data_IF_662163720603
#
_entry.id   IF_662163720603
#
_cell.length_a   1.000
_cell.length_b   1.000
_cell.length_c   1.000
_cell.angle_alpha   90.00
_cell.angle_beta   90.00
_cell.angle_gamma   90.00
#
_symmetry.space_group_name_H-M   'P 1'
#
loop_
_entity.id
_entity.type
_entity.pdbx_description
1 polymer ?
#
# COMPACT_ATOMS: atom_id res chain seq x y z
N UNK A 1 18.40 -2.14 24.37
CA UNK A 1 17.18 -2.65 23.99
C UNK A 1 16.09 -1.69 24.18
N UNK A 2 15.59 -0.85 23.18
CA UNK A 2 13.95 -0.46 23.53
C UNK A 2 13.30 -1.63 23.06
N UNK A 3 12.23 -1.71 24.29
CA UNK A 3 11.00 -2.90 24.26
C UNK A 3 10.30 -2.48 23.19
N UNK A 4 10.03 -3.59 22.15
CA UNK A 4 9.32 -3.38 20.82
C UNK A 4 7.91 -3.04 21.04
N UNK A 5 7.35 -2.38 22.01
CA UNK A 5 6.20 -1.58 22.62
C UNK A 5 6.74 -0.46 22.20
N UNK A 6 7.33 -0.15 22.93
CA UNK A 6 8.03 1.57 22.69
C UNK A 6 8.52 1.97 21.20
N UNK A 7 8.60 1.46 20.61
CA UNK A 7 8.59 1.60 19.02
C UNK A 7 7.29 1.93 18.53
N UNK A 8 6.53 0.98 18.82
CA UNK A 8 4.67 1.16 18.10
C UNK A 8 4.39 2.82 19.03
N UNK A 9 4.62 2.72 20.23
CA UNK A 9 4.14 3.83 20.56
C UNK A 9 4.57 5.40 19.75
N UNK A 10 5.79 5.37 19.33
CA UNK A 10 6.34 6.55 18.41
C UNK A 10 6.15 6.54 17.29
N UNK A 11 5.50 5.18 16.48
CA UNK A 11 5.23 5.17 14.61
C UNK A 11 3.58 5.70 14.99
N UNK A 12 2.75 5.04 15.69
CA UNK A 12 1.36 5.23 15.94
C UNK A 12 0.77 6.41 16.42
N UNK A 13 1.82 7.52 17.15
CA UNK A 13 1.21 8.35 18.00
C UNK A 13 1.73 9.78 17.39
N UNK A 14 0.81 10.86 17.53
CA UNK A 14 1.33 12.15 16.72
C UNK A 14 1.07 12.51 15.49
N UNK A 15 2.28 12.83 14.75
CA UNK A 15 2.49 12.75 13.55
C UNK A 15 3.55 11.97 13.11
N UNK A 16 3.65 11.00 12.24
CA UNK A 16 4.62 9.96 11.60
C UNK A 16 4.58 9.76 10.06
N UNK A 17 5.96 10.30 9.54
CA UNK A 17 5.86 9.61 8.13
C UNK A 17 6.60 8.85 7.58
N UNK A 18 5.95 7.66 6.74
CA UNK A 18 6.18 6.45 6.26
C UNK A 18 7.17 7.19 5.17
N UNK A 19 8.35 7.19 4.40
CA UNK A 19 9.12 7.09 3.63
C UNK A 19 9.42 5.39 3.13
N UNK A 20 9.24 5.34 1.69
CA UNK A 20 10.00 4.26 1.28
C UNK A 20 10.01 4.50 -0.51
N UNK A 21 11.07 4.09 -0.97
CA UNK A 21 11.16 3.89 -2.38
C UNK A 21 11.08 2.34 -2.82
N UNK A 22 10.46 2.73 -4.01
CA UNK A 22 10.12 1.42 -5.02
C UNK A 22 10.74 1.29 -6.38
N UNK A 23 11.30 0.02 -6.91
CA UNK A 23 11.87 0.23 -7.95
C UNK A 23 10.99 -1.05 -8.99
N UNK A 24 11.05 -0.87 -9.87
CA UNK A 24 10.58 -2.53 -10.67
C UNK A 24 11.74 -3.33 -10.93
N UNK A 25 11.87 -4.55 -9.96
CA UNK A 25 12.40 -5.74 -10.65
C UNK A 25 12.23 -6.32 -12.64
N UNK A 26 13.16 -6.04 -12.86
CA UNK A 26 12.82 -6.01 -14.90
C UNK A 26 13.21 -7.84 -14.66
N UNK A 27 13.78 -8.53 -13.74
CA UNK A 27 13.85 -10.06 -13.64
C UNK A 27 12.80 -10.91 -13.44
N UNK A 28 12.10 -10.13 -12.47
CA UNK A 28 10.43 -10.61 -12.06
C UNK A 28 9.37 -10.16 -11.75
N UNK A 29 8.97 -9.86 -13.38
CA UNK A 29 8.13 -8.95 -13.45
C UNK A 29 6.84 -9.44 -12.54
N UNK A 30 5.61 -8.30 -12.14
CA UNK A 30 4.77 -8.16 -11.52
C UNK A 30 3.66 -9.27 -12.79
N UNK A 31 2.80 -9.56 -12.50
CA UNK A 31 1.17 -9.71 -13.29
C UNK A 31 -0.17 -8.97 -13.15
N UNK A 32 0.06 -7.99 -14.04
CA UNK A 32 -0.98 -6.74 -13.28
C UNK A 32 -2.50 -6.86 -13.63
N UNK A 33 -3.06 -8.61 -13.70
CA UNK A 33 -4.58 -9.04 -13.53
C UNK A 33 -4.37 -9.19 -11.92
N UNK A 34 -3.62 -9.46 -11.03
CA UNK A 34 -3.87 -9.67 -9.52
C UNK A 34 -3.46 -8.17 -9.02
N UNK A 35 -4.40 -8.04 -7.92
CA UNK A 35 -3.62 -6.92 -7.29
C UNK A 35 -2.50 -7.08 -6.59
N UNK A 36 -1.70 -5.83 -5.93
CA UNK A 36 -0.79 -6.14 -4.78
C UNK A 36 -0.61 -5.00 -4.19
N UNK A 37 -0.64 -5.66 -3.25
CA UNK A 37 -0.72 -4.51 -1.73
C UNK A 37 0.34 -4.52 -1.51
N UNK A 38 1.77 -3.03 -1.38
CA UNK A 38 3.24 -3.39 -1.25
C UNK A 38 3.35 -2.45 -0.26
N UNK A 39 2.72 -1.46 0.17
CA UNK A 39 3.05 -0.61 1.43
C UNK A 39 1.81 -0.55 1.96
N UNK A 40 1.11 -0.81 3.52
CA UNK A 40 0.37 -0.64 4.01
C UNK A 40 0.50 -0.61 5.46
N UNK A 41 0.00 -0.07 6.10
CA UNK A 41 -0.71 -0.06 7.83
C UNK A 41 -1.74 -0.73 7.90
N UNK A 42 -1.68 -2.27 8.68
CA UNK A 42 -2.59 -2.59 8.95
C UNK A 42 -3.21 -3.35 9.95
N UNK A 43 -4.28 -2.56 10.88
CA UNK A 43 -4.77 -2.80 12.15
C UNK A 43 -5.24 -4.23 12.44
N UNK A 44 -5.75 -4.56 13.35
CA UNK A 44 -5.95 -6.04 14.07
C UNK A 44 -6.97 -6.60 13.28
N UNK A 45 -8.00 -5.81 12.47
CA UNK A 45 -9.45 -6.09 11.52
C UNK A 45 -8.94 -6.49 10.28
N UNK A 46 -7.86 -5.95 9.68
CA UNK A 46 -6.88 -6.58 8.57
C UNK A 46 -7.48 -5.89 7.62
N UNK A 47 -8.25 -4.61 7.70
CA UNK A 47 -8.28 -3.31 7.03
C UNK A 47 -6.85 -2.81 6.62
N UNK A 48 -6.72 -1.65 6.41
CA UNK A 48 -5.58 -0.24 5.91
C UNK A 48 -5.99 0.90 6.41
N UNK A 49 -4.73 1.52 7.21
CA UNK A 49 -5.33 3.01 7.39
C UNK A 49 -4.56 3.67 6.71
N UNK A 50 -3.59 3.75 5.56
CA UNK A 50 -3.39 3.89 4.14
C UNK A 50 -2.68 2.62 3.12
N UNK A 51 -2.82 2.52 2.26
CA UNK A 51 -2.41 1.33 1.01
C UNK A 51 -1.36 1.86 0.21
N UNK A 52 -0.39 1.15 -0.52
CA UNK A 52 0.04 1.31 -1.62
C UNK A 52 -0.41 0.06 -2.48
N UNK A 53 -0.82 0.00 -3.35
CA UNK A 53 -1.37 -0.70 -4.58
C UNK A 53 -0.92 -0.37 -6.02
N UNK A 54 -0.40 -1.86 -6.58
CA UNK A 54 -0.33 -1.93 -8.22
C UNK A 54 -1.27 -2.84 -8.12
N UNK A 55 -1.67 -3.20 -10.20
CA UNK A 55 -2.56 -4.08 -10.80
C UNK A 55 -3.61 -3.94 -10.34
N UNK A 56 -4.53 -5.26 -11.20
CA UNK A 56 -6.06 -5.01 -11.16
C UNK A 56 -6.60 -5.13 -9.52
N UNK A 57 -7.67 -4.14 -9.24
CA UNK A 57 -8.02 -4.45 -7.86
C UNK A 57 -8.65 -5.50 -7.72
N UNK A 58 -8.88 -6.60 -6.57
CA UNK A 58 -9.58 -7.72 -5.97
C UNK A 58 -10.53 -7.19 -6.09
N UNK A 59 -11.62 -8.35 -6.68
CA UNK A 59 -13.32 -8.43 -6.97
C UNK A 59 -13.80 -9.72 -6.90
N UNK A 60 -14.99 -10.05 -5.81
CA UNK A 60 -15.34 -11.44 -5.94
C UNK A 60 -16.91 -10.69 -6.33
N UNK A 61 -17.53 -11.28 -7.55
CA UNK A 61 -16.49 -12.20 -8.97
C UNK A 61 -15.20 -11.53 -9.23
N UNK A 62 -14.50 -11.99 -10.06
CA UNK A 62 -13.41 -11.05 -10.62
C UNK A 62 -13.62 -10.18 -11.69
N UNK A 63 -13.63 -8.92 -11.87
CA UNK A 63 -14.04 -7.80 -12.52
C UNK A 63 -12.86 -8.17 -13.92
N UNK A 64 -13.11 -6.87 -14.94
CA UNK A 64 -12.38 -6.77 -16.07
C UNK A 64 -10.90 -6.27 -15.53
N UNK A 65 -9.86 -7.61 -16.37
CA UNK A 65 -8.37 -7.76 -15.72
C UNK A 65 -7.76 -7.38 -17.24
N UNK A 66 -6.80 -7.00 -17.00
CA UNK A 66 -5.96 -6.37 -16.15
C UNK A 66 -7.28 -4.76 -16.85
N UNK A 67 -6.74 -4.14 -15.35
CA UNK A 67 -7.51 -2.73 -15.08
C UNK A 67 -6.88 -1.76 -15.59
N UNK A 68 -7.81 -0.48 -16.31
CA UNK A 68 -7.31 0.70 -17.35
C UNK A 68 -5.97 0.94 -16.42
N UNK A 69 -6.09 1.18 -14.99
CA UNK A 69 -4.94 1.94 -14.18
C UNK A 69 -4.09 0.51 -13.66
N UNK A 70 -3.52 -0.51 -13.87
CA UNK A 70 -3.11 -1.49 -13.46
C UNK A 70 -1.90 -1.42 -13.45
N UNK A 71 -1.23 -0.75 -14.37
CA UNK A 71 0.17 -0.18 -14.35
C UNK A 71 0.30 1.05 -13.44
N UNK A 72 -0.10 1.44 -12.35
CA UNK A 72 -0.26 2.48 -11.94
C UNK A 72 -0.14 2.53 -10.14
N UNK A 73 0.79 2.88 -9.70
CA UNK A 73 1.23 2.94 -8.54
C UNK A 73 -0.51 3.69 -7.78
N UNK A 74 -1.49 3.55 -6.83
CA UNK A 74 -2.11 4.03 -6.26
C UNK A 74 -2.13 3.97 -4.93
N UNK A 75 -2.14 5.34 -3.80
CA UNK A 75 -2.28 5.19 -2.78
C UNK A 75 -3.63 5.66 -2.24
N UNK A 76 -4.14 4.44 -1.53
CA UNK A 76 -5.59 4.54 -1.26
C UNK A 76 -5.52 4.67 0.45
N UNK A 77 -6.55 5.53 0.98
CA UNK A 77 -7.30 5.33 2.63
C UNK A 77 -7.73 4.37 3.03
N UNK A 78 -8.27 4.71 4.07
CA UNK A 78 -8.77 3.31 4.66
C UNK A 78 -10.33 3.07 4.03
N UNK A 79 -11.15 3.77 3.47
CA UNK A 79 -12.34 3.33 2.58
C UNK A 79 -11.71 3.03 0.91
N UNK A 80 -10.29 2.87 1.14
CA UNK A 80 -10.22 2.24 -0.65
C UNK A 80 -10.65 3.53 -1.18
N UNK A 81 -11.03 4.82 -1.33
CA UNK A 81 -10.49 5.92 -2.54
C UNK A 81 -9.24 5.98 -2.81
N UNK A 82 -9.00 6.23 -3.81
CA UNK A 82 -7.41 6.54 -4.87
C UNK A 82 -7.27 8.10 -4.47
N UNK A 83 -6.35 8.53 -3.89
CA UNK A 83 -6.16 9.92 -3.44
C UNK A 83 -5.42 10.31 -3.99
N UNK A 84 -3.95 9.45 -4.80
CA UNK A 84 -2.69 9.45 -5.07
C UNK A 84 -2.76 8.44 -6.75
N UNK A 85 -2.40 8.58 -8.02
CA UNK A 85 -2.69 8.04 -8.88
C UNK A 85 -1.40 8.54 -9.44
N UNK A 86 -0.22 7.31 -9.82
CA UNK A 86 1.09 7.86 -10.79
C UNK A 86 1.76 6.52 -11.77
N UNK A 87 2.07 6.54 -12.67
CA UNK A 87 2.41 5.69 -13.64
C UNK A 87 3.45 4.74 -12.82
N UNK A 88 3.62 3.52 -13.15
CA UNK A 88 4.99 3.05 -12.71
C UNK A 88 5.51 2.45 -13.54
N UNK A 89 6.80 3.57 -14.00
CA UNK A 89 7.82 3.36 -15.20
C UNK A 89 9.20 2.64 -14.86
N UNK A 90 9.30 1.86 -15.71
CA UNK A 90 10.49 0.98 -15.46
C UNK A 90 11.68 1.59 -15.34
N UNK A 91 12.89 0.80 -14.67
CA UNK A 91 14.05 1.59 -13.91
C UNK A 91 13.80 3.09 -13.49
N UNK A 92 13.10 3.30 -13.39
CA UNK A 92 12.66 4.50 -12.06
C UNK A 92 12.47 4.20 -10.56
N UNK A 93 13.43 5.01 -9.60
CA UNK A 93 13.32 4.76 -8.62
C UNK A 93 11.78 5.63 -8.24
N UNK A 94 10.83 5.50 -8.04
CA UNK A 94 9.57 6.21 -7.02
C UNK A 94 9.38 6.13 -5.47
N UNK A 95 9.76 7.17 -5.42
CA UNK A 95 10.22 7.68 -3.86
C UNK A 95 8.72 8.19 -3.24
N UNK A 96 8.37 8.13 -1.86
CA UNK A 96 7.08 8.14 -1.27
C UNK A 96 7.08 8.60 0.11
N UNK A 97 6.73 9.35 0.20
CA UNK A 97 6.99 9.66 1.91
C UNK A 97 5.02 9.98 2.18
N UNK A 98 4.27 9.34 3.21
CA UNK A 98 3.09 8.94 3.73
C UNK A 98 2.93 9.17 4.86
N UNK A 99 2.36 10.90 5.51
CA UNK A 99 1.98 11.42 6.40
C UNK A 99 0.79 11.53 7.10
N UNK A 100 0.75 10.62 8.12
CA UNK A 100 -0.10 10.41 9.18
C UNK A 100 -0.37 10.90 10.33
N UNK A 101 -1.38 11.99 10.30
CA UNK A 101 -1.63 12.42 11.41
C UNK A 101 -2.66 11.79 12.39
N UNK A 102 -1.84 11.03 13.65
CA UNK A 102 -3.24 10.09 14.08
C UNK A 102 -4.02 10.97 15.35
N UNK A 103 -4.05 11.81 15.61
CA UNK A 103 -4.79 12.98 16.26
C UNK A 103 -5.87 13.79 15.49
N UNK A 104 -5.42 14.37 14.80
CA UNK A 104 -6.48 14.95 13.48
C UNK A 104 -7.42 14.01 12.69
N UNK A 105 -6.64 12.85 12.59
CA UNK A 105 -6.97 12.02 11.28
C UNK A 105 -6.79 12.50 10.09
N UNK A 106 -5.49 12.78 9.45
CA UNK A 106 -5.29 13.16 8.58
C UNK A 106 -4.43 12.18 8.00
N UNK A 107 -4.14 12.51 6.34
CA UNK A 107 -2.72 11.86 5.85
C UNK A 107 -2.65 13.22 4.88
N UNK A 108 -1.42 13.02 4.31
CA UNK A 108 -0.56 13.49 2.87
C UNK A 108 0.32 12.90 2.14
N UNK A 109 0.19 13.02 0.95
CA UNK A 109 1.43 12.12 0.04
C UNK A 109 1.93 13.03 -0.25
N UNK A 110 3.27 12.99 -0.02
CA UNK A 110 4.74 13.06 -1.30
C UNK A 110 5.17 12.24 -1.80
N UNK A 111 5.63 12.70 -2.98
CA UNK A 111 6.18 11.67 -4.25
C UNK A 111 7.53 12.49 -4.99
N UNK A 112 7.99 11.69 -5.33
CA UNK A 112 9.20 12.17 -6.32
C UNK A 112 9.76 11.18 -7.10
N UNK A 113 10.60 11.31 -8.03
CA UNK A 113 11.26 10.11 -9.14
C UNK A 113 12.65 10.16 -8.75
N UNK A 114 13.64 9.46 -8.83
CA UNK A 114 15.06 9.05 -8.62
C UNK A 114 15.50 10.15 -7.51
N UNK A 115 15.91 10.72 -8.09
CA UNK A 115 17.19 12.18 -7.02
C UNK A 115 16.63 12.98 -6.59
N UNK A 116 15.46 13.28 -7.44
CA UNK A 116 14.59 14.44 -7.16
C UNK A 116 13.99 14.75 -5.71
N UNK A 117 13.90 15.93 -4.99
CA UNK A 117 13.18 15.66 -3.86
C UNK A 117 11.82 15.55 -3.67
N UNK A 118 10.88 15.30 -2.78
CA UNK A 118 9.76 15.11 -2.07
C UNK A 118 9.25 16.08 -2.78
N UNK A 119 8.44 16.07 -3.27
CA UNK A 119 7.01 17.16 -3.75
C UNK A 119 5.63 16.85 -2.84
N UNK A 120 4.95 17.69 -2.11
CA UNK A 120 3.68 17.25 -1.97
C UNK A 120 2.54 16.96 -3.01
N UNK A 121 2.30 16.16 -3.24
CA UNK A 121 1.11 15.79 -4.40
C UNK A 121 0.25 15.74 -4.04
N UNK A 122 -0.30 15.84 -2.89
CA UNK A 122 -1.66 15.96 -2.29
C UNK A 122 -2.01 17.17 -1.43
N UNK A 123 -3.23 17.55 -1.26
CA UNK A 123 -3.46 18.59 -0.17
C UNK A 123 -3.19 17.33 1.27
N UNK A 124 -3.53 18.40 2.40
CA UNK A 124 -3.64 17.26 3.37
C UNK A 124 -5.46 16.70 3.38
N UNK A 125 -5.56 15.11 3.33
CA UNK A 125 -6.88 14.71 3.37
C UNK A 125 -7.28 14.15 4.51
N UNK A 126 -8.57 14.31 5.02
CA UNK A 126 -9.00 13.29 5.80
C UNK A 126 -8.93 11.74 5.74
N UNK A 127 -8.81 11.11 6.81
CA UNK A 127 -8.36 9.81 7.12
C UNK A 127 -9.71 8.96 7.98
N UNK A 128 -10.82 9.92 8.10
CA UNK A 128 -11.78 9.78 9.93
C UNK A 128 -12.02 8.10 9.65
N UNK A 129 -12.25 7.48 8.41
CA UNK A 129 -13.14 6.43 8.55
C UNK A 129 -11.85 5.49 9.49
N UNK A 130 -10.71 5.89 9.11
CA UNK A 130 -9.42 4.65 10.23
C UNK A 130 -9.95 5.33 11.53
N UNK A 131 -10.42 6.25 12.28
CA UNK A 131 -10.82 6.73 13.64
C UNK A 131 -9.19 6.99 14.41
N UNK A 132 -9.75 6.91 15.74
CA UNK A 132 -8.59 7.74 16.18
C UNK A 132 -7.81 6.78 17.23
N UNK A 133 -8.32 5.58 17.19
CA UNK A 133 -8.06 4.43 18.05
C UNK A 133 -7.58 3.01 17.45
N UNK A 134 -7.77 3.22 15.88
CA UNK A 134 -6.99 2.33 14.80
C UNK A 134 -5.40 2.46 14.55
N UNK A 135 -4.23 1.51 14.91
CA UNK A 135 -2.92 1.65 14.89
C UNK A 135 -2.81 0.18 14.14
N UNK A 136 -1.74 0.27 13.54
CA UNK A 136 -1.48 -1.11 12.93
C UNK A 136 -0.07 -1.36 12.71
N UNK A 137 0.44 -2.68 12.04
CA UNK A 137 2.02 -2.79 12.01
C UNK A 137 1.84 -2.11 10.60
N UNK A 138 3.56 -1.98 10.37
CA UNK A 138 3.89 -1.09 8.89
C UNK A 138 4.23 -2.82 8.09
N UNK A 139 3.56 -2.37 6.93
CA UNK A 139 3.71 -3.72 6.04
C UNK A 139 4.47 -3.19 5.02
N UNK A 140 5.58 -3.30 4.55
CA UNK A 140 6.59 -2.89 3.51
C UNK A 140 7.15 -4.86 2.83
N UNK A 141 6.36 -5.17 1.45
CA UNK A 141 6.88 -5.99 0.44
C UNK A 141 5.99 -6.62 -0.24
N UNK A 142 5.73 -8.13 -0.89
CA UNK A 142 4.07 -7.97 -1.67
C UNK A 142 3.60 -8.83 -1.07
N UNK A 143 2.12 -8.58 -1.31
CA UNK A 143 1.18 -9.09 -1.01
C UNK A 143 0.00 -9.27 -2.05
N UNK A 144 -0.20 -10.27 -2.34
CA UNK A 144 -0.61 -10.39 -3.95
C UNK A 144 -1.75 -11.51 -3.92
N UNK A 145 -3.44 -10.89 -3.25
CA UNK A 145 -5.14 -11.43 -3.58
C UNK A 145 -5.10 -12.48 -4.80
N UNK A 146 -5.46 -13.83 -4.73
CA UNK A 146 -5.63 -14.57 -5.31
C UNK A 146 -6.81 -13.83 -6.37
N UNK A 147 -6.70 -14.27 -7.80
CA UNK A 147 -8.01 -14.25 -8.35
C UNK A 147 -9.04 -15.28 -7.99
N UNK A 148 -10.56 -14.86 -8.56
CA UNK A 148 -11.67 -15.81 -7.45
C UNK A 148 -11.63 -16.67 -9.01
N UNK A 149 -11.36 -18.34 -8.21
CA UNK A 149 -11.95 -19.42 -8.90
C UNK A 149 -13.31 -19.31 -9.43
N UNK A 150 -13.94 -19.30 -10.50
CA UNK A 150 -15.25 -19.32 -10.91
C UNK A 150 -16.03 -21.10 -10.17
N UNK A 151 -14.73 -21.57 -10.07
CA UNK A 151 -15.23 -23.10 -10.35
C UNK A 151 -15.61 -23.91 -8.99
N UNK A 152 -14.82 -22.60 -7.72
CA UNK A 152 -14.55 -23.04 -6.54
C UNK A 152 -16.56 -22.43 -5.70
N UNK A 153 -16.79 -22.89 -4.76
CA UNK A 153 -18.09 -22.89 -4.04
C UNK A 153 -18.28 -21.30 -3.64
N UNK A 154 -19.27 -20.81 -3.49
CA UNK A 154 -18.98 -19.43 -2.47
C UNK A 154 -18.57 -19.33 -1.46
N UNK A 155 -18.34 -20.70 -0.64
CA UNK A 155 -17.94 -20.19 0.89
C UNK A 155 -16.28 -20.21 0.28
N UNK A 156 -15.72 -21.07 -0.31
CA UNK A 156 -14.55 -20.85 -0.86
C UNK A 156 -13.99 -19.45 -1.38
N UNK A 157 -14.79 -19.38 -2.58
CA UNK A 157 -14.74 -17.70 -2.78
C UNK A 157 -14.15 -16.80 -1.66
N UNK A 158 -15.06 -16.90 -1.38
CA UNK A 158 -14.84 -15.96 0.51
C UNK A 158 -13.65 -16.40 1.29
N UNK A 159 -12.88 -17.10 1.60
CA UNK A 159 -11.46 -17.46 1.59
C UNK A 159 -10.52 -17.31 0.58
N UNK A 160 -9.94 -16.45 0.76
CA UNK A 160 -8.95 -15.98 0.10
C UNK A 160 -7.65 -16.38 0.03
N UNK A 161 -7.46 -16.57 1.78
CA UNK A 161 -6.44 -16.87 2.21
C UNK A 161 -6.02 -18.60 1.31
N UNK A 162 -6.89 -19.62 1.37
CA UNK A 162 -6.57 -21.04 0.88
C UNK A 162 -7.27 -21.15 -0.61
N UNK A 163 -8.21 -20.23 -1.05
CA UNK A 163 -8.68 -20.53 -2.44
C UNK A 163 -8.68 -19.69 -3.51
N UNK A 164 -8.66 -19.83 -4.85
CA UNK A 164 -8.54 -18.69 -5.71
C UNK A 164 -7.49 -19.27 -6.30
N UNK A 165 -7.35 -18.50 -7.96
CA UNK A 165 -5.59 -18.42 -8.49
C UNK A 165 -4.78 -17.62 -8.12
N UNK A 166 -3.49 -18.79 -8.76
CA UNK A 166 -2.09 -17.82 -8.24
C UNK A 166 -1.49 -18.53 -9.45
N UNK A 167 -1.00 -17.61 -10.72
CA UNK A 167 -0.03 -17.94 -11.52
C UNK A 167 0.76 -17.44 -11.10
N UNK A 168 2.33 -17.93 -11.80
CA UNK A 168 3.32 -17.56 -11.75
C UNK A 168 4.22 -18.09 -10.71
N UNK A 169 5.57 -18.02 -10.61
CA UNK A 169 6.22 -18.44 -9.00
C UNK A 169 7.35 -17.31 -8.60
N UNK A 170 7.84 -16.76 -9.23
CA UNK A 170 8.64 -15.44 -8.72
C UNK A 170 7.88 -14.01 -9.58
N UNK A 171 7.90 -13.05 -8.87
CA UNK A 171 7.56 -11.87 -8.87
C UNK A 171 8.22 -10.63 -8.05
N UNK A 172 8.21 -9.94 -7.91
CA UNK A 172 9.21 -8.51 -7.28
C UNK A 172 9.23 -7.44 -7.82
N UNK A 173 9.83 -6.91 -6.81
CA UNK A 173 9.80 -5.03 -6.32
C UNK A 173 11.05 -4.91 -5.70
N UNK A 174 11.56 -3.97 -6.01
CA UNK A 174 13.43 -3.27 -5.25
C UNK A 174 12.78 -2.15 -4.30
N UNK A 175 13.34 -2.50 -3.51
CA UNK A 175 12.59 -1.59 -1.88
C UNK A 175 14.17 -0.77 -1.26
N UNK A 176 14.03 0.44 -1.20
CA UNK A 176 15.06 1.36 -0.41
C UNK A 176 14.29 2.45 -0.06
N UNK A 177 15.45 2.57 0.79
CA UNK A 177 14.99 3.55 2.03
C UNK A 177 13.77 3.87 2.33
N UNK A 178 13.47 2.60 3.16
CA UNK A 178 12.58 2.02 3.94
C UNK A 178 12.84 2.80 4.99
N UNK A 179 12.04 3.84 5.86
CA UNK A 179 12.09 4.33 7.30
C UNK A 179 10.88 5.45 7.69
N UNK A 180 10.93 6.05 8.89
CA UNK A 180 9.69 6.55 9.30
C UNK A 180 10.67 7.44 10.56
N UNK A 181 9.65 8.62 10.45
CA UNK A 181 10.15 9.58 11.14
C UNK A 181 8.77 10.26 11.84
N UNK A 182 9.43 11.34 13.35
CA UNK A 182 8.38 11.92 14.05
C UNK A 182 8.06 13.52 13.22
N UNK A 183 6.87 14.03 13.82
CA UNK A 183 6.19 15.31 12.83
C UNK A 183 6.12 15.37 11.63
N UNK A 184 6.03 16.37 11.06
CA UNK A 184 5.42 16.71 9.84
C UNK A 184 6.44 17.31 8.52
N UNK A 185 6.61 16.40 7.45
CA UNK A 185 7.49 17.10 6.59
C UNK A 185 7.32 18.28 6.40
N UNK A 186 8.78 18.95 6.18
CA UNK A 186 8.67 20.50 5.56
C UNK A 186 8.99 20.46 4.41
#
# INVERSE_FOLDING_TARGET
MENATALNEEMDTGVSVFHFSIKADESHPLNYTHEYQVVFIEPTDGSHVFGLQLGSPFTNPTGVVPAPNATSFKVLDHDLNILFTILFTSKTWHNFAVQVDWGNLTFQVFYSTNEAPLDAVTDVMPNDSAGADIVGDFHFGILKPPLVNPLDSPAQQADVVHYGLQEGSLEGLLYSSVFMETGPLE
#
